data_IF_431376303264
#
_entry.id   IF_431376303264
#
_cell.length_a   1.000
_cell.length_b   1.000
_cell.length_c   1.000
_cell.angle_alpha   90.00
_cell.angle_beta   90.00
_cell.angle_gamma   90.00
#
_symmetry.space_group_name_H-M   'P 1'
#
loop_
_entity.id
_entity.type
_entity.pdbx_description
1 polymer ?
#
# COMPACT_ATOMS: atom_id res chain seq x y z
N UNK A 1 1.58 -17.57 14.12
CA UNK A 1 3.22 -16.87 13.96
C UNK A 1 2.73 -16.00 13.71
N UNK A 2 3.35 -14.82 14.52
CA UNK A 2 3.68 -13.51 13.95
C UNK A 2 4.34 -13.00 12.82
N UNK A 3 3.99 -12.29 11.78
CA UNK A 3 4.78 -11.38 10.74
C UNK A 3 4.81 -9.89 11.52
N UNK A 4 5.52 -9.15 11.46
CA UNK A 4 5.91 -7.69 11.93
C UNK A 4 6.23 -6.93 10.94
N UNK A 5 5.74 -5.68 10.29
CA UNK A 5 5.73 -4.66 9.16
C UNK A 5 6.73 -3.96 10.00
N UNK A 6 7.55 -2.71 9.25
CA UNK A 6 8.41 -2.17 10.11
C UNK A 6 8.08 -0.14 9.56
N UNK A 7 6.50 -0.16 8.78
CA UNK A 7 5.61 0.47 8.01
C UNK A 7 6.78 1.36 7.11
N UNK A 8 8.05 0.72 6.76
CA UNK A 8 8.38 1.38 5.56
C UNK A 8 7.83 1.06 4.20
N UNK A 9 7.20 1.93 3.32
CA UNK A 9 6.93 1.79 2.07
C UNK A 9 7.55 1.69 0.79
N UNK A 10 7.58 0.80 0.12
CA UNK A 10 8.29 0.38 -0.89
C UNK A 10 7.62 0.73 -2.59
N UNK A 11 6.22 0.26 -2.25
CA UNK A 11 5.20 -0.14 -2.73
C UNK A 11 3.81 0.53 -2.72
N UNK A 12 3.15 0.33 -3.21
CA UNK A 12 1.61 0.62 -3.09
C UNK A 12 1.23 -0.61 -4.29
N UNK A 13 -0.48 -1.50 -4.06
CA UNK A 13 -0.90 -2.28 -4.55
C UNK A 13 -2.56 -2.22 -4.26
N UNK A 14 -3.19 -1.71 -5.28
CA UNK A 14 -4.70 -1.29 -5.10
C UNK A 14 -5.42 -2.34 -6.01
N UNK A 15 -6.10 -2.90 -5.20
CA UNK A 15 -6.67 -4.06 -5.80
C UNK A 15 -8.33 -4.68 -5.19
N UNK A 16 -9.05 -5.35 -6.28
CA UNK A 16 -10.44 -5.55 -5.85
C UNK A 16 -10.27 -6.92 -6.19
N UNK A 17 -11.37 -8.20 -5.59
CA UNK A 17 -11.77 -9.53 -6.09
C UNK A 17 -12.76 -9.33 -7.05
N UNK A 18 -12.44 -9.75 -8.09
CA UNK A 18 -13.64 -10.38 -9.52
C UNK A 18 -14.25 -11.98 -8.80
N UNK A 19 -15.39 -12.18 -9.44
CA UNK A 19 -16.82 -12.63 -9.16
C UNK A 19 -16.23 -14.55 -8.58
N UNK A 20 -14.77 -14.50 -9.10
CA UNK A 20 -14.43 -16.03 -9.13
C UNK A 20 -13.19 -15.76 -7.73
N UNK A 21 -13.33 -14.62 -6.88
CA UNK A 21 -12.20 -14.72 -5.87
C UNK A 21 -10.87 -14.65 -6.41
N UNK A 22 -10.34 -14.23 -7.58
CA UNK A 22 -9.00 -13.64 -7.65
C UNK A 22 -8.84 -12.31 -7.97
N UNK A 23 -8.01 -12.16 -6.85
CA UNK A 23 -7.42 -10.47 -7.06
C UNK A 23 -6.92 -9.93 -8.07
N UNK A 24 -7.90 -8.72 -8.87
CA UNK A 24 -7.86 -7.96 -9.59
C UNK A 24 -6.70 -6.89 -9.03
N UNK A 25 -5.86 -6.67 -10.06
CA UNK A 25 -4.78 -6.04 -9.45
C UNK A 25 -5.76 -4.90 -11.07
N UNK A 26 -5.42 -3.24 -9.60
CA UNK A 26 -6.19 -2.19 -9.93
C UNK A 26 -5.07 -1.09 -10.75
N UNK A 27 -3.84 -1.40 -9.17
CA UNK A 27 -2.75 -0.31 -9.74
C UNK A 27 -1.70 -1.13 -8.84
N UNK A 28 -0.23 -0.76 -9.25
CA UNK A 28 0.79 -1.65 -8.60
C UNK A 28 2.07 -0.96 -8.92
N UNK A 29 2.10 -0.42 -7.71
CA UNK A 29 3.87 0.51 -8.10
C UNK A 29 4.50 -0.12 -7.01
N UNK A 30 6.05 -0.38 -7.49
CA UNK A 30 7.02 -1.17 -6.74
C UNK A 30 8.84 -0.16 -7.29
N UNK A 31 8.81 -0.01 -5.51
CA UNK A 31 10.21 0.67 -6.14
C UNK A 31 11.28 -0.56 -5.01
N UNK A 32 12.88 0.24 -5.45
CA UNK A 32 14.00 -0.34 -4.85
C UNK A 32 14.33 0.50 -3.63
N UNK A 33 13.48 1.86 -3.13
CA UNK A 33 13.50 2.87 -2.55
C UNK A 33 12.58 3.28 -1.88
N UNK A 34 12.28 3.92 -0.97
CA UNK A 34 11.12 4.06 -0.15
C UNK A 34 10.17 4.97 -1.16
N UNK A 35 9.25 4.64 -1.21
CA UNK A 35 8.24 5.56 -1.88
C UNK A 35 8.21 7.12 -1.69
N UNK A 36 8.32 8.05 -2.75
CA UNK A 36 8.24 9.68 -2.32
C UNK A 36 6.98 9.93 -1.82
N UNK A 37 6.96 11.72 -1.01
CA UNK A 37 5.36 12.28 -1.34
C UNK A 37 4.26 11.85 -2.66
N UNK A 38 5.39 12.44 -4.11
CA UNK A 38 4.84 12.78 -5.42
C UNK A 38 4.11 11.19 -5.33
N UNK A 39 4.79 9.77 -5.67
CA UNK A 39 4.60 8.36 -5.94
C UNK A 39 3.78 7.94 -5.19
N UNK A 40 3.37 8.47 -3.26
CA UNK A 40 2.41 8.51 -2.71
C UNK A 40 1.03 8.54 -2.86
N UNK A 41 1.29 10.12 -4.12
CA UNK A 41 0.08 11.14 -4.44
C UNK A 41 -0.21 10.42 -5.28
N UNK A 42 0.60 9.92 -6.60
CA UNK A 42 -0.16 9.35 -7.62
C UNK A 42 -1.50 8.12 -7.31
N UNK A 43 -0.95 7.49 -6.19
CA UNK A 43 -1.58 6.35 -5.98
C UNK A 43 -3.10 6.44 -5.39
N UNK A 44 -2.96 7.52 -4.53
CA UNK A 44 -3.95 7.94 -3.87
C UNK A 44 -4.61 8.70 -4.94
N UNK A 45 -4.18 9.78 -6.13
CA UNK A 45 -5.43 10.19 -7.04
C UNK A 45 -5.72 9.15 -7.84
N UNK A 46 -5.10 7.88 -7.88
CA UNK A 46 -5.90 6.79 -9.09
C UNK A 46 -6.94 6.17 -8.18
N UNK A 47 -6.82 5.92 -6.77
CA UNK A 47 -7.83 6.05 -5.93
C UNK A 47 -9.26 7.03 -6.13
N UNK A 48 -8.74 8.06 -6.11
CA UNK A 48 -10.23 9.12 -5.85
C UNK A 48 -10.75 8.63 -6.98
N UNK A 49 -9.84 8.41 -8.37
CA UNK A 49 -10.54 8.58 -9.34
C UNK A 49 -11.73 7.47 -9.41
N UNK A 50 -11.56 6.39 -9.26
CA UNK A 50 -12.42 4.99 -9.33
C UNK A 50 -13.99 5.25 -8.78
N UNK A 51 -14.49 5.26 -10.14
CA UNK A 51 -15.75 5.06 -10.03
C UNK A 51 -16.78 3.99 -8.80
N UNK A 52 -16.08 3.03 -8.46
CA UNK A 52 -16.67 2.12 -8.01
C UNK A 52 -14.94 1.92 -6.39
N UNK A 53 -15.58 2.23 -4.98
CA UNK A 53 -14.80 2.08 -4.22
C UNK A 53 -15.29 0.91 -3.26
N UNK A 54 -16.14 0.12 -3.35
CA UNK A 54 -16.43 -1.29 -2.82
C UNK A 54 -15.86 -2.17 -3.05
N UNK A 55 -14.94 -2.92 -1.63
CA UNK A 55 -14.28 -4.25 -1.94
C UNK A 55 -12.93 -3.74 -2.42
N UNK A 56 -12.53 -2.24 -2.68
CA UNK A 56 -11.04 -2.23 -2.58
C UNK A 56 -10.38 -2.57 -1.54
N UNK A 57 -9.27 -3.03 -1.54
CA UNK A 57 -8.02 -3.40 -0.80
C UNK A 57 -6.99 -2.92 -1.32
N UNK A 58 -5.61 -2.67 -0.42
CA UNK A 58 -4.96 -2.36 -0.32
C UNK A 58 -3.31 -3.19 0.31
N UNK A 59 -2.35 -3.18 -0.34
CA UNK A 59 -1.58 -4.02 0.18
C UNK A 59 0.20 -3.07 -0.39
N UNK A 60 0.94 -2.83 0.93
CA UNK A 60 2.34 -2.17 0.63
C UNK A 60 3.17 -3.43 0.38
N UNK A 61 4.45 -2.47 -0.04
CA UNK A 61 5.74 -3.50 -0.19
C UNK A 61 6.56 -2.62 0.84
N UNK A 62 7.04 -3.86 1.86
CA UNK A 62 7.44 -3.43 3.13
C UNK A 62 8.15 -4.02 3.60
N UNK A 63 9.41 -4.12 4.14
CA UNK A 63 10.30 -4.77 5.09
C UNK A 63 9.63 -5.28 6.52
N UNK A 64 9.52 -6.63 6.34
CA UNK A 64 9.10 -7.66 7.30
C UNK A 64 10.04 -7.96 8.32
N UNK A 65 9.60 -8.59 9.59
CA UNK A 65 10.37 -9.86 9.98
C UNK A 65 9.59 -10.65 10.78
N UNK A 66 9.68 -11.94 11.01
CA UNK A 66 8.96 -13.03 11.49
C UNK A 66 9.58 -13.24 12.93
N UNK A 67 8.59 -14.04 14.10
CA UNK A 67 9.19 -14.11 15.25
C UNK A 67 9.83 -15.77 14.82
N UNK A 68 10.33 -16.30 13.79
CA UNK A 68 11.18 -17.41 13.70
C UNK A 68 11.95 -17.31 12.60
N UNK A 69 11.89 -16.30 11.75
CA UNK A 69 13.06 -16.03 10.80
C UNK A 69 14.06 -15.43 11.44
N UNK A 70 15.19 -16.05 10.67
CA UNK A 70 16.76 -15.10 10.47
C UNK A 70 16.59 -14.03 9.85
N UNK A 71 16.56 -12.60 10.26
CA UNK A 71 16.11 -11.59 9.43
C UNK A 71 14.92 -11.06 8.52
N UNK A 72 15.41 -9.89 7.89
CA UNK A 72 14.50 -9.23 7.10
C UNK A 72 14.02 -8.94 5.89
N UNK A 73 12.81 -9.23 5.50
CA UNK A 73 12.28 -10.19 4.02
C UNK A 73 11.28 -8.88 3.96
N UNK A 74 10.95 -8.61 2.37
CA UNK A 74 10.20 -7.70 1.56
C UNK A 74 8.87 -8.92 1.08
N UNK A 75 7.84 -8.41 1.72
CA UNK A 75 6.20 -8.88 1.10
C UNK A 75 5.41 -7.95 0.73
N UNK A 76 4.39 -8.22 0.51
CA UNK A 76 3.21 -7.41 0.09
C UNK A 76 2.55 -7.36 1.76
N UNK A 77 2.33 -6.39 2.50
CA UNK A 77 1.36 -6.92 3.75
C UNK A 77 0.14 -5.96 3.56
N UNK A 78 -1.06 -6.24 4.23
CA UNK A 78 -2.48 -5.85 4.08
C UNK A 78 -1.95 -4.27 4.78
N UNK A 79 -2.77 -3.35 4.12
CA UNK A 79 -3.21 -1.94 4.32
C UNK A 79 -4.27 -1.47 4.77
N UNK A 80 -4.84 -0.81 5.29
CA UNK A 80 -6.11 -0.85 5.38
C UNK A 80 -6.81 0.48 5.15
N UNK A 81 -7.79 0.97 4.91
CA UNK A 81 -8.25 1.99 3.82
C UNK A 81 -8.11 3.32 4.84
N UNK A 82 -7.65 3.70 6.36
CA UNK A 82 -7.63 4.60 6.83
C UNK A 82 -6.20 4.79 7.14
N UNK A 83 -5.87 3.93 6.75
CA UNK A 83 -4.01 3.84 6.80
C UNK A 83 -3.41 4.27 5.56
N UNK A 84 -4.10 3.86 4.71
CA UNK A 84 -3.95 4.39 3.23
C UNK A 84 -4.13 6.11 3.44
N UNK A 85 -5.32 6.35 3.40
CA UNK A 85 -6.27 8.02 3.60
C UNK A 85 -4.67 8.70 4.27
N UNK A 86 -4.42 8.43 5.31
CA UNK A 86 -3.28 8.71 6.18
C UNK A 86 -1.75 8.90 5.95
N UNK A 87 -1.46 7.53 4.77
CA UNK A 87 -0.21 8.20 4.33
C UNK A 87 -0.10 8.62 3.00
N UNK A 88 -1.39 8.65 2.52
CA UNK A 88 -1.14 8.66 0.64
C UNK A 88 -1.84 9.48 0.67
N UNK A 89 -2.69 10.22 1.48
CA UNK A 89 -3.67 11.63 1.21
C UNK A 89 -3.40 12.88 2.02
N UNK A 90 -1.84 12.81 2.52
CA UNK A 90 -1.51 13.95 2.71
C UNK A 90 -1.37 15.12 1.68
N UNK A 91 -1.56 16.29 1.95
CA UNK A 91 -1.75 17.05 1.16
C UNK A 91 -0.46 18.01 1.80
N UNK A 92 0.75 18.38 0.91
CA UNK A 92 1.70 19.06 2.26
C UNK A 92 0.80 20.88 2.37
N UNK A 93 0.78 20.48 3.87
CA UNK A 93 0.32 21.68 5.05
C UNK A 93 1.96 22.49 5.01
N UNK A 94 2.43 22.92 3.15
CA UNK A 94 3.33 23.83 3.67
C UNK A 94 3.39 24.83 2.59
N UNK A 95 2.19 25.57 3.24
CA UNK A 95 2.01 27.29 2.96
C UNK A 95 1.85 28.17 4.11
N UNK A 96 2.83 28.21 4.85
CA UNK A 96 3.01 29.60 6.01
C UNK A 96 3.95 30.31 5.12
#
# INVERSE_FOLDING_TARGET
MGIYDNGTIFGIRIYDFNDDDFANILFEEKYNEIMTHEQMREAYFFYTELNNKNEIRFEYYTQCSSTYGEGLFLRWYPMSLNIFLEKFGIEDETKV
#
